data_IF_820642034329
#
_entry.id   IF_820642034329
#
_cell.length_a   1.000
_cell.length_b   1.000
_cell.length_c   1.000
_cell.angle_alpha   90.00
_cell.angle_beta   90.00
_cell.angle_gamma   90.00
#
_symmetry.space_group_name_H-M   'P 1'
#
loop_
_entity.id
_entity.type
_entity.pdbx_description
1 polymer ?
#
# COMPACT_ATOMS: atom_id res chain seq x y z
N UNK A 1 1.90 -0.64 -12.09
CA UNK A 1 2.05 -1.95 -11.48
C UNK A 1 0.73 -2.01 -10.57
N UNK A 2 0.65 -3.49 -10.50
CA UNK A 2 -0.74 -3.51 -9.92
C UNK A 2 -0.58 -5.19 -8.95
N UNK A 3 -1.61 -5.22 -8.04
CA UNK A 3 -1.84 -6.14 -7.10
C UNK A 3 -3.36 -6.65 -7.47
N UNK A 4 -3.28 -7.94 -7.04
CA UNK A 4 -4.51 -8.33 -6.68
C UNK A 4 -4.77 -9.36 -5.19
N UNK A 5 -5.59 -8.99 -4.93
CA UNK A 5 -6.00 -9.88 -3.17
C UNK A 5 -7.05 -10.93 -3.49
N UNK A 6 -7.07 -11.92 -2.72
CA UNK A 6 -8.09 -12.86 -2.71
C UNK A 6 -7.99 -13.42 -1.43
N UNK A 7 -9.45 -13.11 -0.30
CA UNK A 7 -9.25 -13.19 0.84
C UNK A 7 -9.52 -15.25 1.32
N UNK A 8 -9.06 -15.48 2.16
CA UNK A 8 -8.95 -17.08 2.36
C UNK A 8 -10.05 -17.70 3.21
N UNK A 9 -10.34 -18.45 3.86
CA UNK A 9 -11.43 -18.65 4.77
C UNK A 9 -11.11 -18.36 6.41
N UNK A 10 -9.52 -18.47 6.45
CA UNK A 10 -9.16 -17.67 7.52
C UNK A 10 -8.62 -16.31 7.77
N UNK A 11 -9.27 -15.95 8.81
CA UNK A 11 -8.81 -14.55 9.44
C UNK A 11 -7.41 -14.15 8.61
N UNK A 12 -6.87 -13.00 8.32
CA UNK A 12 -5.79 -12.54 8.49
C UNK A 12 -4.76 -13.28 7.44
N UNK A 13 -5.58 -14.26 6.79
CA UNK A 13 -4.74 -15.33 5.76
C UNK A 13 -5.02 -14.50 4.39
N UNK A 14 -4.34 -14.53 3.17
CA UNK A 14 -4.83 -14.26 1.93
C UNK A 14 -3.55 -14.62 1.21
N UNK A 15 -4.51 -14.78 -0.30
CA UNK A 15 -3.42 -14.83 -1.54
C UNK A 15 -3.48 -13.74 -2.14
N UNK A 16 -2.10 -13.29 -3.02
CA UNK A 16 -1.45 -11.97 -3.35
C UNK A 16 -0.76 -12.40 -4.47
N UNK A 17 -1.50 -11.76 -5.57
CA UNK A 17 -0.06 -11.52 -6.65
C UNK A 17 -0.28 -10.28 -7.00
N UNK A 18 1.31 -9.72 -7.77
CA UNK A 18 1.35 -8.81 -7.93
C UNK A 18 2.20 -8.85 -9.24
N UNK A 19 1.87 -7.88 -10.45
CA UNK A 19 1.92 -7.67 -11.67
C UNK A 19 3.05 -6.30 -11.67
N UNK A 20 3.56 -6.64 -13.20
CA UNK A 20 4.24 -5.74 -13.81
C UNK A 20 3.49 -4.64 -14.76
N UNK A 21 3.93 -3.51 -14.78
CA UNK A 21 3.58 -2.79 -15.57
C UNK A 21 2.47 -2.96 -17.46
N UNK A 22 3.20 -4.61 -17.48
CA UNK A 22 3.19 -5.56 -18.85
C UNK A 22 1.55 -6.04 -18.79
N UNK A 23 1.70 -6.13 -17.50
CA UNK A 23 0.21 -7.20 -16.46
C UNK A 23 0.97 -8.41 -16.52
N UNK A 24 2.49 -8.98 -16.73
CA UNK A 24 3.14 -10.08 -16.43
C UNK A 24 3.08 -10.31 -14.81
N UNK A 25 2.66 -11.42 -14.39
CA UNK A 25 2.81 -11.92 -12.64
C UNK A 25 4.58 -12.31 -12.69
N UNK A 26 4.75 -11.34 -11.19
CA UNK A 26 6.00 -11.64 -10.69
C UNK A 26 6.41 -11.89 -9.66
N UNK A 27 5.33 -12.37 -8.53
CA UNK A 27 4.90 -12.64 -7.30
C UNK A 27 3.73 -13.35 -7.09
N UNK A 28 3.69 -13.88 -6.59
CA UNK A 28 2.29 -15.19 -5.93
C UNK A 28 2.68 -15.55 -4.67
N UNK A 29 2.33 -15.10 -3.76
CA UNK A 29 2.60 -15.58 -2.48
C UNK A 29 0.98 -15.35 -1.50
N UNK A 30 1.41 -16.23 -0.16
CA UNK A 30 0.36 -15.75 1.22
C UNK A 30 0.54 -14.79 1.37
N UNK A 31 0.19 -14.45 2.21
CA UNK A 31 -0.19 -13.21 3.00
C UNK A 31 -0.69 -13.16 4.00
N UNK A 32 -0.11 -13.41 5.58
CA UNK A 32 -0.59 -13.22 6.69
C UNK A 32 -0.31 -11.97 8.07
N UNK A 33 -1.29 -11.08 7.78
CA UNK A 33 -1.04 -9.99 8.60
C UNK A 33 -2.84 -9.53 8.68
N UNK A 34 -2.74 -8.82 9.79
CA UNK A 34 -4.32 -8.12 10.22
C UNK A 34 -4.80 -6.86 8.99
N UNK A 35 -3.78 -6.14 8.41
CA UNK A 35 -4.12 -5.39 7.70
C UNK A 35 -3.08 -5.56 6.15
N UNK A 36 -3.70 -5.63 5.08
CA UNK A 36 -2.89 -5.97 4.04
C UNK A 36 -1.99 -4.83 3.40
N UNK A 37 -0.91 -5.64 3.48
CA UNK A 37 0.48 -4.45 3.31
C UNK A 37 0.29 -3.95 1.81
N UNK A 38 -0.53 -3.39 1.09
CA UNK A 38 -0.96 -2.54 0.02
C UNK A 38 -1.99 -1.55 0.20
N UNK A 39 -2.45 -1.64 1.16
CA UNK A 39 -3.40 -0.33 2.06
C UNK A 39 -2.59 0.38 2.83
N UNK A 40 -1.10 -0.13 4.05
CA UNK A 40 -0.47 0.69 4.54
C UNK A 40 0.56 1.67 3.58
N UNK A 41 0.21 2.70 3.60
CA UNK A 41 1.11 3.96 3.36
C UNK A 41 2.54 3.40 4.01
N UNK A 42 3.60 3.71 2.91
CA UNK A 42 5.05 3.83 3.52
C UNK A 42 5.65 5.13 4.76
N UNK A 43 6.17 4.92 5.17
CA UNK A 43 7.06 5.43 6.23
C UNK A 43 7.27 6.98 5.91
N UNK A 44 8.05 6.76 4.57
CA UNK A 44 8.46 7.86 3.29
C UNK A 44 7.41 8.57 3.45
N UNK A 45 6.22 8.12 2.53
CA UNK A 45 4.81 9.17 2.03
C UNK A 45 4.14 9.47 3.15
N UNK A 46 4.07 9.20 4.44
CA UNK A 46 3.32 9.95 5.76
C UNK A 46 4.51 10.96 6.30
N UNK A 47 5.89 10.90 5.69
CA UNK A 47 6.77 11.77 6.07
C UNK A 47 6.90 13.56 5.34
N UNK A 48 6.61 12.70 3.89
CA UNK A 48 6.74 13.47 2.90
C UNK A 48 5.54 13.97 2.86
N UNK A 49 3.87 13.63 3.16
CA UNK A 49 2.54 14.26 3.28
C UNK A 49 2.64 15.23 4.47
N UNK A 50 3.85 14.99 5.70
CA UNK A 50 3.09 15.76 6.47
C UNK A 50 4.30 17.03 5.80
N UNK A 51 5.64 17.15 5.58
CA UNK A 51 6.06 18.28 4.99
C UNK A 51 5.24 18.89 3.63
N UNK A 52 4.51 18.11 3.23
CA UNK A 52 3.88 19.02 2.14
C UNK A 52 2.75 19.78 3.10
N UNK A 53 1.87 19.41 3.53
CA UNK A 53 0.91 19.89 4.59
C UNK A 53 1.55 21.42 5.55
N UNK A 54 2.29 20.82 6.11
CA UNK A 54 3.43 22.18 6.86
C UNK A 54 3.75 23.23 6.30
N UNK A 55 3.78 23.03 4.54
CA UNK A 55 4.41 23.67 3.70
C UNK A 55 2.94 24.86 3.37
N UNK A 56 1.81 24.11 2.62
CA UNK A 56 0.52 24.84 2.62
C UNK A 56 -0.01 25.62 3.70
N UNK A 57 0.20 24.66 5.14
CA UNK A 57 -0.06 25.94 6.26
C UNK A 57 0.56 27.38 5.83
N UNK A 58 2.18 26.87 6.11
CA UNK A 58 3.05 28.45 5.85
C UNK A 58 2.23 29.13 4.82
N UNK A 59 1.71 28.73 3.81
CA UNK A 59 1.42 29.32 2.59
C UNK A 59 0.47 30.27 2.53
N UNK A 60 -0.28 29.70 3.41
CA UNK A 60 -2.13 30.09 3.81
C UNK A 60 -1.83 30.85 5.14
N UNK A 61 -0.87 30.96 5.66
CA UNK A 61 -1.06 31.81 6.89
C UNK A 61 -1.94 31.59 8.02
N UNK A 62 -1.76 29.98 8.23
CA UNK A 62 -2.61 29.57 9.23
C UNK A 62 -1.61 27.98 9.83
#
# INVERSE_FOLDING_TARGET
MGSVQSNSQFKNIRWIEHFNSAGKSLLQAIEIDEVPAIVKAGREDLDGSILRIKKLQQELSI
#
